data_IF_079190635263
#
_entry.id   IF_079190635263
#
_cell.length_a   1.000
_cell.length_b   1.000
_cell.length_c   1.000
_cell.angle_alpha   90.00
_cell.angle_beta   90.00
_cell.angle_gamma   90.00
#
_symmetry.space_group_name_H-M   'P 1'
#
loop_
_entity.id
_entity.type
_entity.pdbx_description
1 polymer ?
#
# COMPACT_ATOMS: atom_id res chain seq x y z
N UNK A 1 10.67 6.64 28.51
CA UNK A 1 10.03 4.85 27.96
C UNK A 1 9.21 5.52 26.90
N UNK A 2 9.54 5.31 25.30
CA UNK A 2 8.87 5.52 24.56
C UNK A 2 8.40 4.08 23.69
N UNK A 3 7.37 3.16 24.40
CA UNK A 3 7.00 2.00 23.51
C UNK A 3 6.94 2.42 21.61
N UNK A 4 7.19 1.89 21.16
CA UNK A 4 7.33 1.95 19.40
C UNK A 4 5.70 1.86 19.48
N UNK A 5 4.76 2.12 19.72
CA UNK A 5 3.39 2.09 19.08
C UNK A 5 2.83 2.09 17.67
N UNK A 6 4.05 1.41 16.81
CA UNK A 6 3.55 1.59 15.47
C UNK A 6 2.26 0.46 15.69
N UNK A 7 1.14 1.21 14.99
CA UNK A 7 -0.08 0.98 14.66
C UNK A 7 -0.31 -0.62 13.26
N UNK A 8 -0.84 -1.27 12.87
CA UNK A 8 -0.90 -2.25 12.24
C UNK A 8 -0.66 -1.61 10.92
N UNK A 9 -0.17 -2.21 9.40
CA UNK A 9 -0.03 -1.22 8.55
C UNK A 9 -1.08 -1.39 7.76
N UNK A 10 -1.51 -0.23 7.17
CA UNK A 10 -2.94 -0.03 7.00
C UNK A 10 -3.05 0.13 5.42
N UNK A 11 -4.02 -0.35 5.03
CA UNK A 11 -4.22 -0.75 3.52
C UNK A 11 -5.61 -0.19 2.99
N UNK A 12 -5.56 0.39 1.90
CA UNK A 12 -6.78 0.99 1.15
C UNK A 12 -7.14 0.33 -0.28
N UNK A 13 -8.25 -0.83 -0.25
CA UNK A 13 -8.18 -1.43 -1.45
C UNK A 13 -9.35 -1.14 -1.98
N UNK A 14 -9.09 -0.65 -3.39
CA UNK A 14 -10.15 0.13 -4.11
C UNK A 14 -10.60 -0.80 -5.56
N UNK A 15 -11.48 -1.24 -5.50
CA UNK A 15 -12.54 -1.48 -7.01
C UNK A 15 -13.39 -1.93 -6.76
N UNK A 16 -14.08 -2.57 -7.97
CA UNK A 16 -15.91 -2.20 -7.88
C UNK A 16 -16.65 -3.49 -6.99
N UNK A 17 -16.13 -4.51 -6.94
CA UNK A 17 -16.30 -5.85 -5.91
C UNK A 17 -14.98 -5.94 -5.02
N UNK A 18 -15.43 -6.35 -4.01
CA UNK A 18 -14.46 -6.82 -2.40
C UNK A 18 -14.40 -8.26 -2.97
N UNK A 19 -14.96 -9.27 -4.05
CA UNK A 19 -14.33 -10.47 -4.40
C UNK A 19 -12.72 -10.55 -5.22
N UNK A 20 -12.39 -9.37 -5.98
CA UNK A 20 -11.52 -9.08 -6.57
C UNK A 20 -10.51 -9.17 -6.02
N UNK A 21 -10.58 -8.65 -4.97
CA UNK A 21 -9.32 -8.32 -3.46
C UNK A 21 -9.67 -9.44 -2.20
N UNK A 22 -10.20 -10.52 -2.54
CA UNK A 22 -10.55 -11.55 -1.33
C UNK A 22 -8.89 -11.88 -0.88
N UNK A 23 -8.38 -12.72 -2.33
CA UNK A 23 -7.19 -13.33 -1.68
C UNK A 23 -6.04 -12.30 -1.18
N UNK A 24 -5.84 -11.10 -1.61
CA UNK A 24 -5.04 -9.88 -1.78
C UNK A 24 -5.10 -9.18 0.09
N UNK A 25 -6.47 -9.29 0.43
CA UNK A 25 -6.71 -8.75 1.41
C UNK A 25 -6.62 -10.01 2.57
N UNK A 26 -6.69 -11.19 1.99
CA UNK A 26 -6.29 -12.26 3.75
C UNK A 26 -4.90 -12.12 3.49
N UNK A 27 -3.87 -12.51 2.35
CA UNK A 27 -2.66 -12.10 2.40
C UNK A 27 -2.13 -11.21 3.11
N UNK A 28 -2.63 -10.08 2.91
CA UNK A 28 -2.00 -8.93 4.13
C UNK A 28 -2.39 -8.72 5.64
N UNK A 29 -4.13 -8.92 5.48
CA UNK A 29 -4.14 -9.83 7.07
C UNK A 29 -3.56 -11.28 7.69
N UNK A 30 -3.08 -11.99 6.93
CA UNK A 30 -1.98 -13.04 7.48
C UNK A 30 -0.59 -12.28 7.93
N UNK A 31 -0.27 -11.11 7.53
CA UNK A 31 0.86 -9.86 7.61
C UNK A 31 0.52 -9.08 8.75
N UNK A 32 -1.17 -8.96 9.41
CA UNK A 32 -0.91 -8.02 10.53
C UNK A 32 -1.02 -6.82 9.75
N UNK A 33 -1.53 -6.85 8.60
CA UNK A 33 -1.97 -5.18 7.87
C UNK A 33 -3.29 -5.07 7.94
N UNK A 34 -4.27 -4.22 8.36
CA UNK A 34 -5.05 -3.64 8.29
C UNK A 34 -6.01 -3.62 6.86
N UNK A 35 -7.01 -3.91 6.55
CA UNK A 35 -7.53 -3.76 5.23
C UNK A 35 -8.95 -3.22 4.83
N UNK A 36 -8.85 -1.81 4.80
CA UNK A 36 -9.83 -1.21 4.07
C UNK A 36 -10.41 -1.29 2.88
N UNK A 37 -11.59 -1.29 2.28
CA UNK A 37 -11.99 -1.40 0.95
C UNK A 37 -13.24 -0.19 0.38
N UNK A 38 -12.66 0.09 -0.88
CA UNK A 38 -13.53 1.35 -1.48
C UNK A 38 -14.32 0.40 -2.61
N UNK A 39 -15.20 1.27 -2.49
CA UNK A 39 -15.63 0.12 -3.83
C UNK A 39 -15.69 1.42 -5.68
N UNK A 40 -15.15 2.38 -5.26
CA UNK A 40 -14.74 3.29 -6.19
C UNK A 40 -13.66 4.08 -6.01
N UNK A 41 -12.94 4.78 -7.47
CA UNK A 41 -12.29 5.83 -6.92
C UNK A 41 -12.23 6.93 -5.79
N UNK A 42 -13.04 7.18 -6.55
CA UNK A 42 -13.67 8.51 -5.32
C UNK A 42 -13.90 8.23 -3.83
N UNK A 43 -14.65 7.18 -3.83
CA UNK A 43 -14.89 6.55 -2.51
C UNK A 43 -13.21 6.42 -1.63
N UNK A 44 -12.72 5.95 -2.43
CA UNK A 44 -10.98 5.45 -2.06
C UNK A 44 -10.47 7.35 -1.68
N UNK A 45 -10.31 7.61 -2.71
CA UNK A 45 -10.29 9.38 -2.37
C UNK A 45 -10.90 10.05 -1.76
N UNK A 46 -12.10 9.63 -0.98
CA UNK A 46 -12.76 10.36 0.20
C UNK A 46 -11.69 10.00 1.27
N UNK A 47 -12.60 8.42 1.35
CA UNK A 47 -11.22 7.54 2.71
C UNK A 47 -9.79 8.09 2.90
N UNK A 48 -9.26 8.35 1.62
CA UNK A 48 -8.33 8.17 2.23
C UNK A 48 -7.56 9.64 2.41
N UNK A 49 -8.51 10.77 2.58
CA UNK A 49 -8.75 12.19 3.17
C UNK A 49 -8.80 11.85 4.61
N UNK A 50 -9.81 11.48 4.78
CA UNK A 50 -10.54 11.27 6.40
C UNK A 50 -9.56 9.69 7.52
N UNK A 51 -8.79 9.16 6.59
CA UNK A 51 -8.10 7.97 7.11
C UNK A 51 -6.67 7.87 6.69
N UNK A 52 -5.69 7.98 7.37
CA UNK A 52 -4.59 7.99 7.08
C UNK A 52 -3.89 6.13 6.37
N UNK A 53 -3.66 5.86 5.81
CA UNK A 53 -3.30 4.45 4.82
C UNK A 53 -1.65 4.18 4.21
N UNK A 54 -1.23 3.60 4.50
CA UNK A 54 0.26 3.81 4.32
C UNK A 54 0.39 3.21 2.59
N UNK A 55 -0.49 2.07 1.92
CA UNK A 55 -0.52 1.56 0.56
C UNK A 55 -1.88 1.72 -0.02
N UNK A 56 -2.09 1.85 -1.17
CA UNK A 56 -3.00 2.02 -1.89
C UNK A 56 -3.28 0.88 -3.19
N UNK A 57 -3.46 0.20 -2.86
CA UNK A 57 -4.34 -0.86 -3.79
C UNK A 57 -5.47 -1.08 -5.19
N UNK A 58 -4.69 -0.47 -5.90
CA UNK A 58 -6.41 -0.57 -6.97
C UNK A 58 -6.96 -0.86 -7.91
N UNK A 59 -7.88 -2.02 -8.13
CA UNK A 59 -7.85 -2.68 -8.69
C UNK A 59 -9.18 -2.30 -9.71
N UNK A 60 -9.90 -1.15 -9.75
CA UNK A 60 -10.99 -0.71 -10.75
C UNK A 60 -11.15 0.05 -11.93
N UNK A 61 -11.94 0.26 -12.03
CA UNK A 61 -12.10 1.91 -13.10
C UNK A 61 -11.00 2.80 -13.51
N UNK A 62 -11.21 2.97 -14.52
CA UNK A 62 -10.55 4.45 -14.82
C UNK A 62 -10.95 5.80 -14.43
N UNK A 63 -12.44 5.22 -14.39
CA UNK A 63 -12.85 6.73 -14.11
C UNK A 63 -12.66 7.39 -12.03
N UNK A 64 -12.12 8.63 -12.28
CA UNK A 64 -11.80 9.01 -10.66
C UNK A 64 -10.90 8.96 -10.64
N UNK A 65 -9.34 7.96 -10.71
CA UNK A 65 -8.53 7.66 -10.93
C UNK A 65 -7.54 9.03 -10.15
N UNK A 66 -7.58 9.92 -10.84
CA UNK A 66 -6.73 11.16 -11.12
C UNK A 66 -7.37 11.61 -9.36
N UNK A 67 -8.63 11.78 -9.25
CA UNK A 67 -9.39 12.35 -7.38
C UNK A 67 -8.38 11.37 -6.40
N UNK A 68 -8.11 10.09 -6.91
CA UNK A 68 -7.58 9.23 -5.88
C UNK A 68 -5.94 9.27 -6.10
N UNK A 69 -5.19 9.55 -7.36
CA UNK A 69 -3.80 10.27 -7.38
C UNK A 69 -3.29 11.24 -6.18
N UNK A 70 -3.84 12.41 -6.93
CA UNK A 70 -4.15 13.47 -6.53
C UNK A 70 -4.08 13.80 -4.45
N UNK A 71 -5.25 12.68 -4.31
CA UNK A 71 -5.55 12.92 -2.88
C UNK A 71 -4.20 11.79 -2.19
N UNK A 72 -3.51 11.41 -2.92
CA UNK A 72 -2.34 10.22 -2.07
C UNK A 72 -0.87 11.30 -2.63
N UNK A 73 -0.81 12.07 -3.64
CA UNK A 73 0.27 12.77 -3.44
C UNK A 73 0.76 13.62 -2.76
N UNK A 74 1.73 14.08 -2.20
CA UNK A 74 2.70 14.53 -0.60
C UNK A 74 2.11 14.16 0.47
N UNK A 75 1.94 12.66 0.37
CA UNK A 75 1.75 11.77 1.65
C UNK A 75 2.98 10.58 1.77
N UNK A 76 3.08 9.98 2.58
CA UNK A 76 3.68 9.38 2.75
C UNK A 76 3.91 7.39 2.40
N UNK A 77 2.29 7.90 1.68
CA UNK A 77 1.90 6.49 1.21
C UNK A 77 1.93 6.03 -0.59
N UNK A 78 2.36 4.74 -0.77
CA UNK A 78 2.00 4.19 -1.90
C UNK A 78 0.88 3.90 -2.29
N UNK A 79 0.88 4.28 -4.37
CA UNK A 79 -0.65 3.80 -5.00
C UNK A 79 -0.04 2.56 -6.07
N UNK A 80 -0.39 1.39 -6.23
CA UNK A 80 -0.10 0.70 -7.25
C UNK A 80 -1.77 0.37 -8.12
N UNK A 81 -1.56 0.16 -9.02
CA UNK A 81 -3.07 0.18 -9.97
C UNK A 81 -2.65 -1.15 -10.57
N UNK A 82 -3.48 -2.02 -10.61
CA UNK A 82 -4.24 -3.20 -11.91
C UNK A 82 -4.41 -2.57 -12.87
N UNK A 83 -3.99 -3.03 -14.32
CA UNK A 83 -3.87 -2.73 -15.08
C UNK A 83 -4.38 -4.17 -16.31
N UNK A 84 -5.88 -4.49 -16.15
CA UNK A 84 -6.00 -5.78 -17.24
C UNK A 84 -5.51 -5.46 -18.78
N UNK A 85 -4.82 -6.67 -19.32
CA UNK A 85 -4.00 -7.29 -20.03
C UNK A 85 -5.08 -8.75 -20.76
N UNK A 86 -4.40 -8.60 -22.01
CA UNK A 86 -5.28 -9.99 -22.29
C UNK A 86 -5.41 -11.08 -21.62
N UNK A 87 -4.13 -11.78 -21.09
CA UNK A 87 -3.99 -12.63 -20.38
C UNK A 87 -3.93 -12.67 -18.72
N UNK A 88 -4.24 -11.53 -18.06
CA UNK A 88 -3.85 -11.16 -16.65
C UNK A 88 -4.48 -9.56 -16.18
N UNK A 89 -3.44 -8.83 -15.51
CA UNK A 89 -3.50 -7.59 -15.16
C UNK A 89 -1.47 -7.75 -14.60
N UNK A 90 -1.28 -6.26 -15.00
CA UNK A 90 0.14 -5.89 -14.44
C UNK A 90 -0.18 -4.75 -13.25
N UNK A 91 0.59 -4.90 -12.74
CA UNK A 91 0.28 -3.95 -11.57
C UNK A 91 1.36 -3.06 -11.37
N UNK A 92 0.97 -1.24 -11.85
CA UNK A 92 2.22 -0.22 -12.23
C UNK A 92 2.13 0.65 -10.78
N UNK A 93 3.35 0.98 -10.20
CA UNK A 93 3.02 1.83 -9.71
C UNK A 93 3.06 3.46 -10.15
N UNK A 94 1.38 3.71 -9.19
CA UNK A 94 1.10 5.38 -9.78
C UNK A 94 1.84 6.23 -8.64
N UNK A 95 2.27 6.29 -7.64
CA UNK A 95 2.67 6.89 -6.61
C UNK A 95 3.53 6.04 -5.98
N UNK A 96 4.81 6.68 -5.50
CA UNK A 96 5.43 5.68 -4.74
C UNK A 96 5.94 7.17 -3.85
N UNK A 97 5.48 6.81 -1.97
CA UNK A 97 5.93 7.65 -1.06
C UNK A 97 5.80 9.01 -1.30
N UNK A 98 3.81 8.99 -1.70
CA UNK A 98 3.46 10.45 -2.13
C UNK A 98 4.22 11.46 -3.62
N UNK A 99 4.94 10.56 -4.07
CA UNK A 99 5.47 11.15 -5.13
C UNK A 99 4.86 10.36 -6.25
N UNK A 100 4.78 11.31 -7.68
CA UNK A 100 4.08 10.66 -8.93
C UNK A 100 4.74 9.98 -9.47
N UNK A 101 4.49 8.52 -9.91
CA UNK A 101 5.19 7.43 -10.37
C UNK A 101 5.10 7.97 -12.03
N UNK A 102 5.85 8.26 -12.64
CA UNK A 102 5.87 8.19 -14.03
C UNK A 102 7.23 7.23 -14.93
N UNK A 103 6.75 6.03 -16.09
CA UNK A 103 8.02 5.51 -16.50
C UNK A 103 8.35 4.12 -15.34
N UNK A 104 7.85 3.98 -14.55
CA UNK A 104 8.47 2.90 -13.71
C UNK A 104 8.02 1.35 -14.31
N UNK A 105 8.35 0.15 -14.03
CA UNK A 105 8.22 -0.98 -14.93
C UNK A 105 6.45 -1.48 -14.49
N UNK A 106 6.18 -1.93 -15.47
CA UNK A 106 4.99 -3.17 -15.18
C UNK A 106 5.57 -4.37 -14.44
N UNK A 107 4.57 -4.57 -13.54
CA UNK A 107 4.90 -6.47 -12.59
C UNK A 107 4.04 -7.17 -13.23
N UNK A 108 4.18 -8.56 -13.52
CA UNK A 108 3.39 -9.36 -13.43
C UNK A 108 2.82 -9.44 -12.34
N UNK A 109 1.71 -10.29 -12.23
CA UNK A 109 0.97 -10.38 -10.83
C UNK A 109 1.98 -11.41 -9.98
N UNK A 110 2.61 -12.55 -10.60
CA UNK A 110 3.39 -13.55 -9.42
C UNK A 110 5.15 -12.60 -9.12
N UNK A 111 5.12 -11.46 -9.69
CA UNK A 111 6.48 -10.53 -9.28
C UNK A 111 5.92 -9.31 -8.47
N UNK A 112 4.75 -8.96 -8.52
CA UNK A 112 4.02 -7.99 -7.67
C UNK A 112 3.58 -8.90 -6.06
N UNK A 113 3.61 -9.88 -6.56
CA UNK A 113 2.81 -10.23 -5.10
C UNK A 113 4.57 -10.21 -4.17
N UNK A 114 5.77 -10.87 -4.72
CA UNK A 114 6.71 -10.30 -3.90
C UNK A 114 7.40 -9.12 -3.69
N UNK A 115 6.80 -7.66 -4.75
CA UNK A 115 6.99 -6.35 -4.50
C UNK A 115 6.44 -5.83 -3.49
N UNK A 116 5.09 -6.50 -3.18
CA UNK A 116 4.11 -6.15 -2.41
C UNK A 116 4.71 -6.57 -0.67
N UNK A 117 4.90 -7.99 -0.56
CA UNK A 117 5.42 -8.09 0.52
C UNK A 117 6.74 -7.62 1.40
N UNK A 118 7.57 -6.79 0.28
CA UNK A 118 8.81 -6.19 0.65
C UNK A 118 8.25 -5.08 0.62
N UNK A 119 7.49 -4.21 -0.25
CA UNK A 119 6.53 -2.77 0.35
C UNK A 119 5.71 -3.10 1.60
N UNK A 120 5.14 -4.29 2.17
CA UNK A 120 4.65 -4.02 3.48
C UNK A 120 5.53 -4.58 4.80
N UNK A 121 6.73 -4.89 4.40
CA UNK A 121 7.60 -5.39 5.32
C UNK A 121 8.86 -4.20 5.68
N UNK A 122 8.95 -3.31 4.23
CA UNK A 122 9.34 -1.74 4.46
C UNK A 122 8.51 -0.23 5.14
N UNK A 123 7.50 -0.78 5.54
CA UNK A 123 6.45 -0.05 5.98
C UNK A 123 6.34 -0.46 7.48
N UNK A 124 7.08 -1.39 7.91
CA UNK A 124 6.88 -2.14 9.39
C UNK A 124 7.98 -0.52 9.89
N UNK A 125 8.54 -0.86 10.95
CA UNK A 125 8.91 0.09 11.53
C UNK A 125 10.37 -0.73 11.66
N UNK A 126 11.52 -0.70 11.63
CA UNK A 126 12.74 -1.70 12.03
C UNK A 126 12.53 -1.80 13.47
N UNK A 127 12.36 -2.88 13.96
CA UNK A 127 12.42 -3.14 15.39
C UNK A 127 13.66 -2.60 16.12
N UNK A 128 14.02 -1.57 16.77
CA UNK A 128 15.07 -0.89 17.03
C UNK A 128 16.16 -1.48 17.68
N UNK A 129 17.16 -1.52 16.82
CA UNK A 129 18.47 -2.54 17.26
C UNK A 129 18.65 -2.34 18.35
N UNK A 130 18.95 -2.68 19.12
CA UNK A 130 18.85 -2.25 21.03
C UNK A 130 20.21 -1.48 20.80
N UNK A 131 20.44 -0.29 21.58
CA UNK A 131 21.89 0.09 21.38
C UNK A 131 22.94 -0.69 22.14
N UNK A 132 23.77 -1.39 21.64
CA UNK A 132 25.18 -1.83 22.24
C UNK A 132 25.37 -0.79 23.31
N UNK A 133 25.02 -1.40 24.62
CA UNK A 133 25.63 -0.49 26.07
C UNK A 133 26.95 -0.96 25.57
N UNK A 134 28.17 -0.13 25.20
CA UNK A 134 29.58 0.03 25.54
C UNK A 134 29.67 0.04 26.56
N UNK A 135 29.68 -0.63 28.00
CA UNK A 135 30.18 -0.61 29.46
C UNK A 135 31.83 -0.63 28.79
N UNK A 136 31.74 1.65 29.76
CA UNK A 136 33.27 1.97 29.60
C UNK A 136 33.63 0.96 30.69
N UNK A 137 34.20 0.33 31.20
CA UNK A 137 35.00 0.01 32.44
C UNK A 137 36.17 0.94 32.56
N UNK A 138 36.18 1.07 34.10
CA UNK A 138 36.61 1.99 34.98
C UNK A 138 38.39 2.44 34.54
#
# INVERSE_FOLDING_TARGET
MTASNAGPVRILLVGESPMGFSYLSQRLEKRGCECCVAYSNYDGARLFREHPFDLVLCCGSREGIESLVTSIIGSSASLYRSHRVEDGCWWLPAVLRGEACTGAPAFQPGEFMKVLDQVVESLRPADTAAPLAHSQFA
#
